data_IF_644708818511
#
_entry.id   IF_644708818511
#
_cell.length_a   1.000
_cell.length_b   1.000
_cell.length_c   1.000
_cell.angle_alpha   90.00
_cell.angle_beta   90.00
_cell.angle_gamma   90.00
#
_symmetry.space_group_name_H-M   'P 1'
#
loop_
_entity.id
_entity.type
_entity.pdbx_description
1 polymer ?
#
# COMPACT_ATOMS: atom_id res chain seq x y z
N UNK A 1 32.77 24.11 -36.52
CA UNK A 1 33.08 24.20 -35.17
C UNK A 1 31.94 23.26 -34.65
N UNK A 2 31.63 22.08 -34.16
CA UNK A 2 30.07 21.36 -33.56
C UNK A 2 30.80 20.71 -32.41
N UNK A 3 30.18 21.38 -31.31
CA UNK A 3 30.31 20.66 -29.98
C UNK A 3 28.80 19.86 -29.63
N UNK A 4 28.83 18.83 -29.89
CA UNK A 4 27.20 18.13 -29.48
C UNK A 4 27.96 17.49 -28.18
N UNK A 5 27.34 18.20 -27.26
CA UNK A 5 27.78 18.02 -25.56
C UNK A 5 26.29 16.93 -25.15
N UNK A 6 26.79 15.83 -25.11
CA UNK A 6 26.32 14.49 -24.09
C UNK A 6 25.80 14.87 -23.02
N UNK A 7 24.73 15.43 -22.61
CA UNK A 7 24.15 15.39 -20.96
C UNK A 7 22.59 14.88 -20.97
N UNK A 8 22.88 13.53 -21.32
CA UNK A 8 21.54 12.84 -21.04
C UNK A 8 21.80 11.60 -20.29
N UNK A 9 21.72 11.37 -19.09
CA UNK A 9 22.25 10.34 -18.40
C UNK A 9 22.03 10.29 -16.52
N UNK A 10 23.05 12.02 -15.97
CA UNK A 10 22.80 11.81 -14.44
C UNK A 10 21.74 12.62 -14.12
N UNK A 11 20.78 13.56 -15.24
CA UNK A 11 19.60 14.36 -14.25
C UNK A 11 18.26 13.43 -14.07
N UNK A 12 18.30 12.48 -14.67
CA UNK A 12 17.10 11.00 -14.25
C UNK A 12 17.44 10.72 -12.95
N UNK A 13 18.32 10.33 -12.45
CA UNK A 13 19.05 9.77 -11.44
C UNK A 13 18.83 10.50 -9.91
N UNK A 14 18.95 11.64 -10.45
CA UNK A 14 19.25 12.68 -9.30
C UNK A 14 17.76 13.06 -8.71
N UNK A 15 16.75 13.30 -9.84
CA UNK A 15 15.40 13.23 -9.50
C UNK A 15 14.55 12.03 -8.96
N UNK A 16 14.87 11.03 -8.79
CA UNK A 16 14.30 9.60 -8.29
C UNK A 16 14.64 9.40 -7.12
N UNK A 17 16.01 9.86 -6.76
CA UNK A 17 16.22 9.71 -5.54
C UNK A 17 16.23 10.82 -4.36
N UNK A 18 15.40 11.80 -4.60
CA UNK A 18 14.95 12.83 -3.70
C UNK A 18 13.68 12.69 -3.10
N UNK A 19 12.62 12.34 -4.28
CA UNK A 19 10.80 12.01 -3.89
C UNK A 19 11.06 10.60 -3.11
N UNK A 20 11.68 9.40 -3.39
CA UNK A 20 11.81 8.44 -2.03
C UNK A 20 11.83 9.01 -0.93
N UNK A 21 12.39 9.77 -0.07
CA UNK A 21 13.34 10.13 0.99
C UNK A 21 12.22 10.79 1.33
N UNK A 22 11.47 11.68 0.96
CA UNK A 22 10.55 12.57 1.34
C UNK A 22 8.68 11.66 1.59
N UNK A 23 9.21 10.60 0.92
CA UNK A 23 7.59 9.81 0.76
C UNK A 23 7.66 8.94 2.15
N UNK A 24 9.16 8.58 2.19
CA UNK A 24 9.63 7.52 3.37
C UNK A 24 9.11 8.46 5.13
N UNK A 25 10.06 9.26 5.10
CA UNK A 25 9.47 10.34 5.89
C UNK A 25 8.11 10.59 6.11
N UNK A 26 7.11 10.56 5.10
CA UNK A 26 6.01 10.89 5.57
C UNK A 26 5.16 9.76 6.01
N UNK A 27 5.95 8.52 5.47
CA UNK A 27 5.29 6.95 6.34
C UNK A 27 5.51 7.11 7.82
N UNK A 28 6.64 7.34 7.64
CA UNK A 28 7.29 7.53 9.27
C UNK A 28 5.83 7.98 10.35
N UNK A 29 6.06 9.59 9.94
CA UNK A 29 5.05 10.28 10.32
C UNK A 29 3.53 9.55 10.42
N UNK A 30 3.17 9.43 9.46
CA UNK A 30 1.87 8.61 9.01
C UNK A 30 2.23 7.07 10.69
N UNK A 31 2.75 6.30 10.37
CA UNK A 31 3.31 5.38 11.46
C UNK A 31 3.06 5.91 12.95
N UNK A 32 3.47 6.95 13.21
CA UNK A 32 3.42 7.61 14.47
C UNK A 32 1.98 8.31 14.65
N UNK A 33 1.15 8.72 14.10
CA UNK A 33 -0.20 9.09 14.02
C UNK A 33 -0.83 8.37 14.34
N UNK A 34 -0.58 6.92 13.23
CA UNK A 34 -1.74 6.09 13.32
C UNK A 34 -1.45 5.20 14.62
N UNK A 35 -0.06 4.94 15.02
CA UNK A 35 0.03 4.28 16.28
C UNK A 35 -0.13 5.05 17.62
N UNK A 36 0.16 6.46 17.68
CA UNK A 36 -0.48 7.16 18.67
C UNK A 36 -2.52 7.05 18.61
N UNK A 37 -2.75 7.18 17.92
CA UNK A 37 -4.41 7.14 18.16
C UNK A 37 -4.84 5.36 18.58
N UNK A 38 -3.99 4.82 17.73
CA UNK A 38 -4.41 3.11 18.24
C UNK A 38 -4.03 3.34 19.75
N UNK A 39 -3.11 3.23 20.29
CA UNK A 39 -2.43 3.18 22.11
C UNK A 39 -3.87 4.19 22.70
N UNK A 40 -4.14 5.42 21.95
CA UNK A 40 -4.60 5.89 23.31
C UNK A 40 -6.40 6.12 22.60
N UNK A 41 -6.42 4.78 22.15
CA UNK A 41 -8.00 4.65 21.46
C UNK A 41 -8.71 5.84 21.57
N UNK A 42 -8.16 6.79 20.54
CA UNK A 42 -8.81 8.06 20.17
C UNK A 42 -9.07 8.34 18.61
N UNK A 43 -10.08 8.38 18.20
CA UNK A 43 -10.49 8.43 16.70
C UNK A 43 -10.01 9.40 16.09
N UNK A 44 -9.53 9.18 15.13
CA UNK A 44 -8.76 9.86 13.90
C UNK A 44 -9.75 10.97 13.20
N UNK A 45 -9.75 12.40 13.29
CA UNK A 45 -10.37 13.14 12.58
C UNK A 45 -10.55 12.99 10.93
N UNK A 46 -11.76 12.65 11.05
CA UNK A 46 -12.35 12.72 9.39
C UNK A 46 -11.24 13.17 8.01
N UNK A 47 -10.96 14.05 8.60
CA UNK A 47 -9.78 15.36 7.73
C UNK A 47 -8.43 14.63 7.94
N UNK A 48 -8.08 14.11 8.85
CA UNK A 48 -6.69 13.24 8.81
C UNK A 48 -6.58 12.28 8.54
N UNK A 49 -7.86 11.86 8.51
CA UNK A 49 -8.14 10.13 8.19
C UNK A 49 -8.18 9.95 6.66
N UNK A 50 -8.61 11.25 5.97
CA UNK A 50 -8.59 11.06 4.58
C UNK A 50 -7.65 11.53 4.24
N UNK A 51 -6.58 12.40 4.72
CA UNK A 51 -5.34 12.74 4.41
C UNK A 51 -3.98 11.58 4.27
N UNK A 52 -4.47 10.45 5.45
CA UNK A 52 -3.69 9.59 5.60
C UNK A 52 -3.65 8.57 4.47
N UNK A 53 -5.25 8.47 4.05
CA UNK A 53 -5.70 7.96 3.14
C UNK A 53 -4.97 7.88 1.36
N UNK A 54 -4.89 9.26 1.31
CA UNK A 54 -4.41 9.67 0.33
C UNK A 54 -3.12 9.17 0.08
N UNK A 55 -2.09 9.40 1.26
CA UNK A 55 -0.53 9.16 0.94
C UNK A 55 -0.50 7.84 1.13
N UNK A 56 -1.73 7.06 1.47
CA UNK A 56 -1.17 5.63 1.33
C UNK A 56 -1.85 4.87 0.11
N UNK A 57 -2.51 5.51 -0.33
CA UNK A 57 -2.80 5.74 -1.87
C UNK A 57 -1.57 5.22 -2.52
N UNK A 58 -1.27 7.12 -2.60
CA UNK A 58 0.02 7.11 -3.28
C UNK A 58 1.54 6.70 -3.54
N UNK A 59 1.73 5.96 -2.31
CA UNK A 59 2.92 5.12 -1.70
C UNK A 59 2.43 3.70 -2.03
N UNK A 60 1.37 3.36 -2.41
CA UNK A 60 0.74 2.16 -2.82
C UNK A 60 0.96 1.90 -4.55
N UNK A 61 0.72 2.94 -5.15
CA UNK A 61 0.66 3.40 -6.70
C UNK A 61 2.33 3.51 -6.45
N UNK A 62 3.21 3.78 -5.64
CA UNK A 62 4.40 4.19 -6.33
C UNK A 62 5.53 3.06 -6.61
N UNK A 63 6.53 3.50 -7.90
CA UNK A 63 7.32 2.41 -8.35
C UNK A 63 8.39 2.20 -7.21
N UNK A 64 8.37 2.57 -6.12
CA UNK A 64 9.57 2.90 -5.41
C UNK A 64 9.25 1.67 -4.49
N UNK A 65 9.92 0.25 -4.46
CA UNK A 65 9.09 -0.77 -3.16
C UNK A 65 9.34 -0.45 -2.29
N UNK A 66 10.01 0.74 -1.52
CA UNK A 66 10.15 0.25 0.00
C UNK A 66 8.88 0.95 0.41
N UNK A 67 8.07 2.36 -0.35
CA UNK A 67 6.90 2.92 -0.23
C UNK A 67 5.88 2.28 -0.37
N UNK A 68 5.47 1.34 -1.29
CA UNK A 68 4.42 0.34 -1.55
C UNK A 68 4.78 -0.56 -0.52
N UNK A 69 5.95 -1.21 0.05
CA UNK A 69 5.81 -2.73 0.44
C UNK A 69 5.75 -1.74 2.44
N UNK A 70 6.17 -0.41 2.40
CA UNK A 70 6.19 0.43 3.69
C UNK A 70 4.21 0.48 4.22
N UNK A 71 3.81 1.17 3.10
CA UNK A 71 2.62 0.91 3.10
C UNK A 71 1.43 0.16 3.01
N UNK A 72 1.98 -0.73 2.98
CA UNK A 72 0.93 -2.39 2.59
C UNK A 72 1.32 -2.55 4.49
N UNK A 73 2.34 -2.61 4.74
CA UNK A 73 2.58 -2.82 6.17
C UNK A 73 1.55 -1.78 7.43
N UNK A 74 1.68 -0.60 7.31
CA UNK A 74 1.04 0.24 7.43
C UNK A 74 -0.73 -0.05 7.47
N UNK A 75 -0.91 -0.52 6.49
CA UNK A 75 -2.10 -0.83 6.31
C UNK A 75 -2.75 -2.29 6.97
N UNK A 76 -1.64 -3.47 7.03
CA UNK A 76 -1.94 -4.41 7.78
C UNK A 76 -1.93 -4.09 9.17
N UNK A 77 -1.26 -3.02 9.56
CA UNK A 77 -0.72 -2.83 10.76
C UNK A 77 -2.42 -1.77 11.74
N UNK A 78 -2.86 -1.42 10.73
CA UNK A 78 -3.71 -0.19 11.04
C UNK A 78 -4.79 0.01 10.66
N UNK A 79 -5.17 -0.98 9.29
CA UNK A 79 -6.45 -0.40 8.59
C UNK A 79 -7.69 -0.60 9.16
N UNK A 80 -8.11 -0.95 10.54
CA UNK A 80 -8.81 -1.15 11.49
C UNK A 80 -9.38 0.38 12.10
N UNK A 81 -8.37 1.19 11.97
CA UNK A 81 -7.99 2.82 12.75
C UNK A 81 -8.18 3.51 11.77
N UNK A 82 -8.10 3.72 10.45
CA UNK A 82 -8.20 4.36 9.47
C UNK A 82 -9.18 4.07 8.22
N UNK A 83 -10.12 5.00 8.05
CA UNK A 83 -10.81 4.61 6.42
C UNK A 83 -10.20 5.22 5.37
N UNK A 84 -10.04 3.65 4.89
CA UNK A 84 -9.61 4.15 3.40
C UNK A 84 -10.11 4.17 2.09
N UNK A 85 -9.91 4.94 1.43
CA UNK A 85 -10.21 5.56 0.28
C UNK A 85 -10.44 4.47 -0.98
N UNK A 86 -11.45 4.58 -2.08
CA UNK A 86 -11.26 3.18 -2.99
C UNK A 86 -10.12 3.18 -3.82
N UNK A 87 -9.50 4.35 -3.80
CA UNK A 87 -8.12 4.33 -4.85
C UNK A 87 -7.15 3.32 -4.03
N UNK A 88 -6.94 3.49 -3.02
CA UNK A 88 -5.55 2.79 -2.37
C UNK A 88 -6.68 1.06 -1.99
N UNK A 89 -7.50 0.98 -1.70
CA UNK A 89 -8.23 -0.65 -2.01
C UNK A 89 -7.58 -1.16 -3.60
N UNK A 90 -8.07 0.07 -4.77
CA UNK A 90 -8.01 -0.52 -6.04
C UNK A 90 -6.09 -1.22 -5.93
N UNK A 91 -5.59 0.36 -5.76
CA UNK A 91 -3.86 -0.09 -5.37
C UNK A 91 -3.39 -1.74 -4.80
N UNK A 92 -3.70 -2.07 -3.64
CA UNK A 92 -4.01 -3.13 -3.00
C UNK A 92 -4.24 -4.43 -4.27
N UNK A 93 -5.32 -4.32 -4.69
CA UNK A 93 -5.94 -4.98 -5.80
C UNK A 93 -5.14 -5.43 -7.12
N UNK A 94 -4.32 -4.34 -7.69
CA UNK A 94 -3.60 -4.40 -8.28
C UNK A 94 -2.44 -4.95 -7.97
N UNK A 95 -1.31 -4.66 -6.63
CA UNK A 95 -0.29 -5.61 -6.08
C UNK A 95 -1.05 -6.85 -6.19
N UNK A 96 -2.03 -7.47 -5.27
CA UNK A 96 -2.12 -9.00 -5.47
C UNK A 96 -2.18 -9.14 -6.74
N UNK A 97 -3.02 -8.86 -7.80
CA UNK A 97 -2.76 -9.16 -9.14
C UNK A 97 -1.52 -9.21 -10.07
N UNK A 98 -1.18 -8.10 -10.16
CA UNK A 98 -0.34 -7.57 -10.95
C UNK A 98 0.89 -7.69 -10.65
N UNK A 99 1.78 -8.43 -9.39
CA UNK A 99 2.85 -7.93 -8.74
C UNK A 99 3.86 -9.25 -8.92
N UNK A 100 4.94 -9.67 -9.51
CA UNK A 100 5.48 -10.42 -9.62
C UNK A 100 6.54 -10.83 -8.49
N UNK A 101 6.43 -10.57 -7.65
CA UNK A 101 6.62 -11.24 -5.81
C UNK A 101 5.55 -11.80 -5.25
N UNK A 102 5.68 -12.80 -4.71
CA UNK A 102 4.22 -13.53 -4.39
C UNK A 102 4.44 -13.02 -2.99
N UNK A 103 5.53 -12.62 -2.23
CA UNK A 103 5.30 -11.80 -0.86
C UNK A 103 4.45 -10.77 -0.95
N UNK A 104 4.84 -9.68 -2.05
CA UNK A 104 3.84 -8.42 -2.04
C UNK A 104 3.06 -8.72 -2.37
N UNK A 105 2.45 -10.01 -3.27
CA UNK A 105 1.08 -10.38 -3.31
C UNK A 105 0.39 -10.88 -1.81
N UNK A 106 0.91 -11.49 -1.19
CA UNK A 106 0.89 -12.09 -0.23
C UNK A 106 0.33 -11.03 0.72
N UNK A 107 1.07 -10.18 0.65
CA UNK A 107 1.05 -9.09 1.84
C UNK A 107 -0.50 -8.01 1.47
N UNK A 108 -0.65 -8.20 0.08
CA UNK A 108 -1.86 -7.03 -0.58
C UNK A 108 -2.74 -7.74 0.13
N UNK A 109 -3.17 -8.95 -0.28
CA UNK A 109 -4.38 -9.95 0.37
C UNK A 109 -4.56 -9.30 1.65
N UNK A 110 -3.37 -9.30 2.76
CA UNK A 110 -3.83 -9.82 4.47
C UNK A 110 -4.01 -8.22 4.48
N UNK A 111 -3.39 -7.04 3.67
CA UNK A 111 -3.88 -5.40 3.79
C UNK A 111 -5.43 -5.49 3.14
N UNK A 112 -5.48 -5.79 2.25
CA UNK A 112 -7.15 -6.06 1.42
C UNK A 112 -8.31 -6.43 2.84
N UNK A 113 -7.74 -7.69 3.31
CA UNK A 113 -8.41 -7.97 5.14
C UNK A 113 -8.63 -7.09 6.08
N UNK A 114 -7.11 -6.62 6.57
CA UNK A 114 -7.14 -5.34 7.35
C UNK A 114 -7.83 -3.99 7.17
N UNK A 115 -7.73 -3.68 5.54
CA UNK A 115 -8.86 -2.56 5.40
C UNK A 115 -10.17 -2.84 5.46
N UNK A 116 -10.73 -4.06 5.39
CA UNK A 116 -12.22 -4.49 5.96
C UNK A 116 -13.46 -3.77 4.84
N UNK A 117 -12.65 -3.12 3.96
CA UNK A 117 -13.85 -2.97 2.87
C UNK A 117 -14.20 -4.26 1.86
N UNK A 118 -15.81 -3.67 1.63
CA UNK A 118 -16.53 -4.79 1.42
C UNK A 118 -16.22 -5.56 0.21
N UNK A 119 -15.72 -3.99 -1.11
CA UNK A 119 -15.62 -4.49 -2.76
C UNK A 119 -14.17 -5.22 -2.74
N UNK A 120 -13.34 -4.82 -2.20
CA UNK A 120 -12.18 -5.55 -1.79
C UNK A 120 -12.36 -7.09 -0.96
N UNK A 121 -12.92 -7.07 -0.22
CA UNK A 121 -13.08 -8.58 0.22
C UNK A 121 -13.92 -9.12 -1.24
N UNK A 122 -15.11 -8.78 -1.65
CA UNK A 122 -16.04 -9.93 -3.02
C UNK A 122 -14.92 -9.63 -3.77
N UNK A 123 -13.69 -9.05 -4.15
CA UNK A 123 -12.97 -9.49 -5.28
C UNK A 123 -11.92 -10.59 -4.71
N UNK A 124 -11.50 -10.51 -3.72
CA UNK A 124 -10.47 -11.71 -2.82
C UNK A 124 -11.55 -12.75 -2.92
N UNK A 125 -13.04 -12.87 -2.50
CA UNK A 125 -13.69 -14.21 -2.95
C UNK A 125 -13.68 -14.88 -3.95
N UNK A 126 -14.16 -13.67 -4.95
CA UNK A 126 -14.61 -14.07 -6.41
C UNK A 126 -12.82 -14.85 -7.50
N UNK A 127 -11.60 -14.43 -6.60
CA UNK A 127 -10.51 -14.56 -7.23
C UNK A 127 -9.86 -15.85 -6.23
N UNK A 128 -9.84 -15.92 -5.44
CA UNK A 128 -9.66 -17.46 -4.22
C UNK A 128 -9.57 -18.79 -5.18
N UNK A 129 -10.90 -18.85 -6.52
CA UNK A 129 -10.82 -20.38 -7.22
C UNK A 129 -9.49 -20.05 -8.26
N UNK A 130 -9.14 -18.69 -8.79
CA UNK A 130 -8.00 -18.76 -9.75
C UNK A 130 -7.06 -18.58 -8.97
N UNK A 131 -6.72 -18.24 -8.00
CA UNK A 131 -5.18 -18.13 -7.24
C UNK A 131 -4.38 -19.79 -7.31
N UNK A 132 -3.64 -19.79 -8.51
CA UNK A 132 -2.59 -21.15 -8.47
C UNK A 132 -1.60 -21.28 -7.38
N UNK A 133 -0.97 -19.95 -6.95
CA UNK A 133 -0.19 -19.77 -5.98
C UNK A 133 -0.79 -20.84 -4.03
N UNK A 134 -0.87 -21.77 -3.71
CA UNK A 134 -1.27 -22.21 -2.83
C UNK A 134 -0.92 -21.17 -1.37
N UNK A 135 -0.09 -20.80 -1.07
CA UNK A 135 0.00 -19.99 0.00
C UNK A 135 -0.86 -18.74 0.13
N UNK A 136 -0.76 -18.06 -1.13
CA UNK A 136 -1.39 -17.36 -1.10
C UNK A 136 -3.48 -17.12 -0.98
N UNK A 137 -3.57 -18.38 -2.03
CA UNK A 137 -5.24 -18.75 -1.70
C UNK A 137 -5.26 -19.55 -0.07
N UNK A 138 -4.52 -19.38 0.45
CA UNK A 138 -4.74 -20.24 1.93
C UNK A 138 -4.59 -18.91 2.66
N UNK A 139 -3.86 -17.91 2.68
CA UNK A 139 -3.80 -16.56 2.82
C UNK A 139 -5.00 -16.33 2.74
N UNK A 140 -5.73 -16.03 1.19
CA UNK A 140 -7.13 -14.97 1.45
C UNK A 140 -8.12 -15.86 1.80
N UNK A 141 -7.98 -17.56 1.92
CA UNK A 141 -9.37 -17.99 2.81
C UNK A 141 -8.97 -17.80 4.15
N UNK A 142 -8.03 -17.43 4.88
CA UNK A 142 -7.56 -16.97 6.36
C UNK A 142 -8.68 -15.54 6.71
N UNK A 143 -8.11 -14.65 5.41
CA UNK A 143 -8.76 -13.29 5.58
C UNK A 143 -10.51 -13.65 6.10
N UNK A 144 -10.93 -14.09 4.56
CA UNK A 144 -12.35 -14.15 3.92
C UNK A 144 -13.21 -14.91 5.97
N UNK A 145 -12.48 -15.52 6.39
CA UNK A 145 -13.19 -16.05 7.62
C UNK A 145 -13.27 -15.41 8.73
N UNK A 146 -12.17 -14.26 8.69
CA UNK A 146 -11.64 -13.37 9.67
C UNK A 146 -12.93 -11.90 9.56
N UNK A 147 -13.68 -12.36 7.56
CA UNK A 147 -14.37 -10.56 7.77
C UNK A 147 -15.83 -10.70 8.13
#
# INVERSE_FOLDING_TARGET
MKAQRIVSGLALAIFLTANAAAADGSLEHIHSVLKDARTQGTAISASASARISESLAEALASDHRGLETGALRLVIAYGDVVSLNRTAVIEMVRLYRDDEDENVRQMAVVALGAAGDEWGLDFLERSEAFEDVRRIRHTIRAVLAQS
#
